data_IF_962821427803
#
_entry.id   IF_962821427803
#
_cell.length_a   1.000
_cell.length_b   1.000
_cell.length_c   1.000
_cell.angle_alpha   90.00
_cell.angle_beta   90.00
_cell.angle_gamma   90.00
#
_symmetry.space_group_name_H-M   'P 1'
#
loop_
_entity.id
_entity.type
_entity.pdbx_description
1 polymer ?
#
# COMPACT_ATOMS: atom_id res chain seq x y z
N UNK A 1 3.80 -33.51 14.00
CA UNK A 1 4.09 -32.91 14.93
C UNK A 1 3.62 -31.43 14.90
N UNK A 2 3.08 -30.97 16.04
CA UNK A 2 2.87 -29.19 16.02
C UNK A 2 4.10 -28.46 16.16
N UNK A 3 4.13 -27.28 15.21
CA UNK A 3 4.92 -26.10 15.81
C UNK A 3 5.09 -25.88 17.14
N UNK A 4 6.18 -25.45 18.05
CA UNK A 4 5.95 -25.80 19.42
C UNK A 4 6.51 -24.08 18.79
N UNK A 5 5.73 -22.77 19.55
CA UNK A 5 5.51 -21.54 19.54
C UNK A 5 6.62 -20.92 20.98
N UNK A 6 6.94 -19.77 20.80
CA UNK A 6 7.61 -18.84 22.10
C UNK A 6 6.20 -18.85 23.00
N UNK A 7 6.46 -18.61 24.43
CA UNK A 7 5.34 -17.44 24.87
C UNK A 7 4.80 -16.50 24.56
N UNK A 8 5.83 -15.71 23.53
CA UNK A 8 5.42 -14.65 22.61
C UNK A 8 4.92 -14.55 21.73
N UNK A 9 5.13 -15.87 21.18
CA UNK A 9 4.62 -15.94 19.70
C UNK A 9 3.27 -16.59 19.94
N UNK A 10 3.29 -17.45 20.59
CA UNK A 10 1.84 -17.45 21.32
C UNK A 10 0.77 -16.26 21.89
N UNK A 11 1.15 -15.09 22.68
CA UNK A 11 0.68 -14.32 22.96
C UNK A 11 0.33 -13.27 21.22
N UNK A 12 0.82 -13.49 20.82
CA UNK A 12 0.73 -12.82 18.93
C UNK A 12 -0.24 -13.69 18.45
N UNK A 13 -0.36 -14.96 18.44
CA UNK A 13 -1.30 -15.57 17.90
C UNK A 13 -2.72 -15.39 18.67
N UNK A 14 -2.62 -15.30 19.88
CA UNK A 14 -4.52 -15.38 20.88
C UNK A 14 -4.73 -13.89 20.92
N UNK A 15 -3.72 -12.97 20.61
CA UNK A 15 -4.83 -11.32 21.47
C UNK A 15 -5.53 -11.23 20.54
N UNK A 16 -6.85 -10.31 20.79
CA UNK A 16 -7.58 -10.31 19.66
C UNK A 16 -8.41 -8.69 20.45
N UNK A 17 -9.24 -8.09 20.33
CA UNK A 17 -9.92 -6.56 19.72
C UNK A 17 -8.74 -5.94 20.64
N UNK A 18 -7.94 -5.61 19.85
CA UNK A 18 -7.06 -4.49 20.62
C UNK A 18 -6.12 -4.43 19.56
N UNK A 19 -5.12 -3.16 19.25
CA UNK A 19 -4.13 -2.98 18.28
C UNK A 19 -3.03 -3.46 18.96
N UNK A 20 -2.25 -4.35 18.19
CA UNK A 20 -0.56 -4.89 18.33
C UNK A 20 0.16 -4.36 17.71
N UNK A 21 1.18 -4.03 18.49
CA UNK A 21 2.51 -3.52 17.39
C UNK A 21 3.67 -5.22 18.01
N UNK A 22 4.52 -5.57 17.12
CA UNK A 22 5.13 -6.92 17.15
C UNK A 22 6.57 -6.22 17.06
N UNK A 23 7.25 -5.92 17.88
CA UNK A 23 9.02 -5.66 17.54
C UNK A 23 9.50 -7.27 17.65
N UNK A 24 9.86 -7.78 16.20
CA UNK A 24 10.89 -8.82 16.46
C UNK A 24 11.97 -8.52 15.42
N UNK A 25 13.32 -8.83 16.04
CA UNK A 25 14.22 -9.35 15.07
C UNK A 25 14.28 -9.73 13.33
N UNK A 26 15.08 -9.94 12.82
CA UNK A 26 15.04 -10.83 11.61
C UNK A 26 15.53 -12.20 11.93
N UNK A 27 15.07 -13.27 11.09
CA UNK A 27 14.45 -14.64 11.33
C UNK A 27 13.65 -15.14 12.85
N UNK A 28 13.30 -14.35 13.47
CA UNK A 28 12.17 -14.61 14.81
C UNK A 28 11.05 -15.38 14.01
N UNK A 29 10.78 -15.56 12.75
CA UNK A 29 9.04 -16.52 12.61
C UNK A 29 8.35 -15.43 12.37
N UNK A 30 8.06 -13.92 12.34
CA UNK A 30 7.25 -12.61 12.32
C UNK A 30 6.26 -13.51 11.40
N UNK A 31 6.43 -14.33 9.84
CA UNK A 31 5.97 -14.59 8.85
C UNK A 31 4.74 -15.68 8.92
N UNK A 32 5.26 -16.64 9.90
CA UNK A 32 4.99 -17.85 10.58
C UNK A 32 3.61 -17.74 11.69
N UNK A 33 4.32 -16.71 12.21
CA UNK A 33 2.90 -16.62 13.68
C UNK A 33 1.92 -15.39 12.82
N UNK A 34 2.14 -14.97 12.04
CA UNK A 34 1.40 -13.93 11.06
C UNK A 34 -0.19 -15.18 9.85
N UNK A 35 0.55 -16.49 10.00
CA UNK A 35 0.11 -16.80 8.96
C UNK A 35 -0.76 -17.76 10.00
N UNK A 36 -0.34 -17.93 11.62
CA UNK A 36 -0.87 -18.85 12.32
C UNK A 36 -2.39 -18.45 13.09
N UNK A 37 -1.90 -17.20 13.33
CA UNK A 37 -2.49 -16.07 13.72
C UNK A 37 -3.82 -16.28 12.79
N UNK A 38 -3.89 -15.35 11.26
CA UNK A 38 -4.91 -16.15 10.37
C UNK A 38 -5.49 -17.24 10.62
N UNK A 39 -4.83 -18.03 10.86
CA UNK A 39 -5.18 -20.18 10.13
C UNK A 39 -6.07 -19.76 12.11
N UNK A 40 -5.85 -19.92 12.94
CA UNK A 40 -6.54 -19.91 14.45
C UNK A 40 -7.85 -18.20 14.02
N UNK A 41 -7.74 -17.60 13.46
CA UNK A 41 -9.08 -17.06 13.10
C UNK A 41 -10.29 -17.36 11.83
N UNK A 42 -9.80 -18.31 11.32
CA UNK A 42 -10.32 -18.82 10.03
C UNK A 42 -10.66 -20.42 11.06
N UNK A 43 -10.17 -20.93 11.92
CA UNK A 43 -10.50 -22.43 12.20
C UNK A 43 -11.38 -22.15 13.64
N UNK A 44 -11.38 -20.84 14.09
CA UNK A 44 -12.36 -20.45 15.71
C UNK A 44 -13.91 -21.32 15.00
N UNK A 45 -14.20 -22.25 16.42
CA UNK A 45 -14.81 -22.43 16.77
C UNK A 45 -16.24 -21.69 16.64
N UNK A 46 -16.30 -20.67 17.68
CA UNK A 46 -17.44 -19.89 17.91
C UNK A 46 -17.71 -19.04 17.11
N UNK A 47 -16.76 -18.30 16.61
CA UNK A 47 -16.65 -16.74 15.85
C UNK A 47 -15.89 -16.90 14.60
N UNK A 48 -16.03 -17.88 13.22
CA UNK A 48 -14.97 -18.30 12.60
C UNK A 48 -15.08 -16.72 11.44
N UNK A 49 -14.03 -16.06 11.40
CA UNK A 49 -13.60 -15.30 10.04
C UNK A 49 -13.58 -15.85 9.29
N UNK A 50 -14.31 -14.79 7.52
CA UNK A 50 -13.64 -15.22 6.08
C UNK A 50 -12.50 -14.49 5.97
N UNK A 51 -11.53 -15.36 5.25
CA UNK A 51 -10.00 -14.70 4.53
C UNK A 51 -10.60 -13.63 3.79
N UNK A 52 -11.86 -13.38 3.34
CA UNK A 52 -11.93 -12.19 2.15
C UNK A 52 -12.44 -10.83 3.49
N UNK A 53 -12.68 -11.17 4.42
CA UNK A 53 -12.72 -10.17 5.69
C UNK A 53 -11.58 -9.59 5.98
N UNK A 54 -9.88 -10.05 5.69
CA UNK A 54 -9.21 -9.66 6.08
C UNK A 54 -8.24 -8.63 5.18
N UNK A 55 -8.00 -7.95 5.96
CA UNK A 55 -6.86 -6.64 5.08
C UNK A 55 -5.12 -6.94 5.73
N UNK A 56 -4.57 -8.15 4.48
CA UNK A 56 -2.77 -8.05 4.65
C UNK A 56 -2.46 -7.12 3.74
N UNK A 57 -1.62 -6.06 4.49
CA UNK A 57 -1.05 -5.24 3.62
C UNK A 57 0.54 -5.61 3.85
N UNK A 58 1.42 -5.19 2.87
CA UNK A 58 2.73 -5.81 2.84
C UNK A 58 3.84 -4.44 1.66
N UNK A 59 4.94 -4.49 1.89
CA UNK A 59 5.97 -3.41 0.98
C UNK A 59 6.00 -3.83 -0.11
N UNK A 60 5.92 -5.49 -0.62
CA UNK A 60 6.30 -5.18 -1.81
C UNK A 60 5.05 -6.82 -2.77
N UNK A 61 5.03 -7.13 -3.49
CA UNK A 61 4.14 -7.88 -4.45
C UNK A 61 5.03 -9.19 -4.43
N UNK A 62 6.18 -9.48 -4.25
CA UNK A 62 6.46 -10.48 -4.20
C UNK A 62 6.37 -11.45 -2.19
N UNK A 63 6.31 -9.95 -1.81
CA UNK A 63 6.07 -11.18 -0.47
C UNK A 63 4.37 -10.44 0.12
N UNK A 64 3.61 -10.03 -0.87
CA UNK A 64 2.49 -10.39 -0.42
C UNK A 64 1.98 -11.56 -1.77
N UNK A 65 2.66 -12.10 -2.50
CA UNK A 65 2.09 -13.47 -2.73
C UNK A 65 2.56 -14.48 -1.96
N UNK A 66 4.12 -14.49 -1.81
CA UNK A 66 4.58 -15.49 -0.81
C UNK A 66 3.75 -15.69 1.06
N UNK A 67 2.86 -14.20 0.72
CA UNK A 67 2.11 -14.24 1.78
C UNK A 67 0.78 -15.04 1.81
N UNK A 68 0.04 -14.81 0.36
CA UNK A 68 -1.16 -15.87 -0.16
C UNK A 68 -1.00 -17.11 -0.28
N UNK A 69 0.57 -17.65 -0.55
CA UNK A 69 0.80 -19.06 -0.66
C UNK A 69 1.16 -20.02 0.28
N UNK A 70 1.97 -18.90 1.62
CA UNK A 70 1.59 -19.32 2.76
C UNK A 70 0.52 -19.61 3.41
N UNK A 71 -0.61 -18.83 3.68
CA UNK A 71 -2.13 -18.60 3.76
C UNK A 71 -2.61 -19.99 3.50
N UNK A 72 -2.83 -19.83 1.76
CA UNK A 72 -3.26 -21.00 1.23
C UNK A 72 -2.92 -22.57 1.57
N UNK A 73 -1.55 -22.63 1.42
CA UNK A 73 -1.10 -23.49 2.09
C UNK A 73 -1.24 -24.25 3.67
N UNK A 74 -1.84 -23.84 4.34
CA UNK A 74 -2.03 -23.65 6.04
C UNK A 74 -3.35 -23.56 6.18
N UNK A 75 -4.34 -23.56 4.75
CA UNK A 75 -6.08 -23.45 4.78
C UNK A 75 -5.81 -25.10 4.38
N UNK A 76 -5.41 -25.63 3.68
CA UNK A 76 -5.39 -26.74 2.85
C UNK A 76 -4.23 -27.49 3.84
N UNK A 77 -3.62 -27.54 4.63
CA UNK A 77 -3.10 -28.54 5.91
C UNK A 77 -4.48 -28.55 6.91
N UNK A 78 -5.09 -27.34 6.93
CA UNK A 78 -6.74 -27.66 8.21
C UNK A 78 -7.31 -28.19 7.43
N UNK A 79 -7.58 -28.16 6.39
CA UNK A 79 -8.93 -29.05 5.89
C UNK A 79 -7.96 -30.08 5.27
N UNK A 80 -7.21 -31.20 5.38
CA UNK A 80 -6.31 -32.42 5.30
C UNK A 80 -6.77 -32.36 6.94
N UNK A 81 -6.28 -32.43 7.98
CA UNK A 81 -7.05 -32.69 8.91
C UNK A 81 -8.02 -32.72 9.74
N UNK A 82 -9.05 -31.63 8.86
CA UNK A 82 -10.35 -31.78 8.87
C UNK A 82 -11.29 -31.59 7.56
N UNK A 83 -11.51 -32.97 7.02
CA UNK A 83 -11.94 -33.01 5.16
C UNK A 83 -13.16 -32.43 5.13
N UNK A 84 -14.28 -32.60 6.45
CA UNK A 84 -15.48 -32.48 6.24
C UNK A 84 -16.02 -31.22 6.84
N UNK A 85 -14.63 -30.05 7.27
CA UNK A 85 -14.92 -28.66 7.50
C UNK A 85 -15.58 -28.10 6.27
N UNK A 86 -16.49 -27.83 6.16
CA UNK A 86 -17.12 -27.03 5.37
C UNK A 86 -16.77 -25.14 5.49
N UNK A 87 -16.78 -24.57 6.60
CA UNK A 87 -15.83 -23.43 6.59
C UNK A 87 -14.45 -23.67 5.81
N UNK A 88 -13.73 -24.31 5.91
CA UNK A 88 -12.27 -24.44 5.36
C UNK A 88 -12.73 -24.51 3.50
N UNK A 89 -13.45 -25.44 3.19
CA UNK A 89 -13.28 -25.68 1.88
C UNK A 89 -13.77 -24.24 1.55
N UNK A 90 -14.66 -23.28 2.02
CA UNK A 90 -15.00 -22.17 1.49
C UNK A 90 -13.66 -21.16 1.60
N UNK A 91 -13.12 -21.22 2.57
CA UNK A 91 -11.86 -20.23 2.58
C UNK A 91 -11.14 -21.11 1.36
N UNK A 92 -10.60 -22.26 1.25
CA UNK A 92 -9.52 -22.50 0.45
C UNK A 92 -10.26 -21.85 -1.08
N UNK A 93 -11.65 -21.89 -1.43
CA UNK A 93 -12.03 -21.11 -2.65
C UNK A 93 -12.06 -19.41 -2.77
N UNK A 94 -12.17 -18.68 -1.35
CA UNK A 94 -12.13 -17.09 -1.13
C UNK A 94 -10.69 -16.93 -0.75
N UNK A 95 -9.49 -17.48 -0.49
CA UNK A 95 -7.95 -17.09 -0.64
C UNK A 95 -8.09 -16.42 -2.02
N UNK A 96 -8.71 -16.93 -3.10
CA UNK A 96 -7.98 -16.19 -4.25
C UNK A 96 -8.45 -14.64 -4.56
N UNK A 97 -9.66 -14.52 -3.69
CA UNK A 97 -10.15 -13.19 -3.87
C UNK A 97 -9.66 -12.30 -2.76
N UNK A 98 -8.82 -12.58 -2.08
CA UNK A 98 -8.23 -12.68 -0.30
C UNK A 98 -7.43 -10.97 -0.96
N UNK A 99 -7.74 -10.10 0.34
CA UNK A 99 -7.19 -8.91 0.21
C UNK A 99 -5.64 -8.93 0.57
N UNK A 100 -4.73 -9.67 0.05
CA UNK A 100 -3.55 -9.84 -0.25
C UNK A 100 -2.65 -9.15 -0.66
N UNK A 101 -1.95 -8.08 -0.40
CA UNK A 101 -1.96 -6.54 -1.25
C UNK A 101 -0.67 -5.63 -0.79
N UNK A 102 0.17 -5.18 -1.73
CA UNK A 102 0.98 -4.06 -1.31
C UNK A 102 -0.62 -2.38 -0.75
N UNK A 103 0.04 -1.98 -0.47
CA UNK A 103 -0.74 -0.40 0.33
C UNK A 103 -0.46 0.32 -1.26
N UNK A 104 0.10 0.21 -2.14
CA UNK A 104 -0.75 0.98 -3.60
C UNK A 104 -1.73 0.23 -4.08
N UNK A 105 -1.78 -1.29 -4.44
CA UNK A 105 -2.59 -2.18 -4.86
C UNK A 105 -4.06 -2.03 -4.07
N UNK A 106 -3.84 -1.96 -2.90
CA UNK A 106 -5.20 -1.54 -2.20
C UNK A 106 -5.18 0.21 -2.29
N UNK A 107 -4.75 0.77 -1.91
CA UNK A 107 -4.99 2.34 -2.91
C UNK A 107 -5.96 2.29 -4.13
N UNK A 108 -5.68 1.41 -4.73
CA UNK A 108 -5.99 1.81 -6.41
C UNK A 108 -7.34 0.90 -6.33
N UNK A 109 -7.58 -0.10 -5.90
CA UNK A 109 -8.86 -0.72 -5.68
C UNK A 109 -9.97 0.02 -4.71
N UNK A 110 -9.37 0.88 -4.02
CA UNK A 110 -10.27 2.15 -3.50
C UNK A 110 -10.83 2.67 -3.87
N UNK A 111 -9.70 3.52 -5.02
CA UNK A 111 -9.97 4.97 -5.70
C UNK A 111 -10.71 4.03 -7.19
N UNK A 112 -10.96 2.78 -7.37
CA UNK A 112 -11.51 2.11 -8.47
C UNK A 112 -13.00 1.85 -7.84
N UNK A 113 -13.52 1.60 -6.83
CA UNK A 113 -14.52 0.95 -6.26
C UNK A 113 -15.12 2.12 -5.51
N UNK A 114 -14.67 3.39 -5.83
CA UNK A 114 -15.30 4.77 -4.96
C UNK A 114 -14.67 5.72 -6.24
N UNK A 115 -14.89 5.67 -7.31
CA UNK A 115 -14.23 6.59 -8.40
C UNK A 115 -15.44 7.89 -8.62
N UNK A 116 -16.37 8.07 -8.49
CA UNK A 116 -17.24 8.29 -8.11
C UNK A 116 -17.58 9.65 -7.23
N UNK A 117 -16.87 9.25 -6.13
CA UNK A 117 -17.07 10.63 -5.01
C UNK A 117 -15.70 11.49 -5.41
N UNK A 118 -15.11 11.43 -6.10
CA UNK A 118 -13.96 12.20 -6.85
C UNK A 118 -13.82 11.95 -8.39
N UNK A 119 -13.56 13.34 -8.75
CA UNK A 119 -13.38 14.27 -9.87
C UNK A 119 -12.30 13.36 -10.59
N UNK A 120 -12.51 11.29 -10.98
CA UNK A 120 -11.49 10.95 -11.48
C UNK A 120 -12.33 9.93 -12.32
N UNK A 121 -11.67 10.24 -13.62
CA UNK A 121 -12.26 9.19 -14.85
C UNK A 121 -12.34 7.32 -14.55
N UNK A 122 -13.75 6.48 -14.48
CA UNK A 122 -13.13 4.86 -14.38
C UNK A 122 -12.23 4.41 -15.16
N UNK A 123 -11.81 4.81 -16.47
CA UNK A 123 -11.03 4.06 -17.32
C UNK A 123 -9.42 4.40 -17.28
N UNK A 124 -8.77 5.43 -15.38
CA UNK A 124 -7.79 5.81 -15.41
C UNK A 124 -6.71 4.95 -15.84
N UNK A 125 -5.37 5.05 -15.49
CA UNK A 125 -4.35 3.94 -15.30
C UNK A 125 -3.06 5.40 -14.63
N UNK A 126 -2.39 3.94 -13.84
CA UNK A 126 -0.89 4.88 -13.02
C UNK A 126 -0.51 5.39 -14.13
N UNK A 127 0.43 6.21 -14.54
CA UNK A 127 1.20 6.34 -15.59
C UNK A 127 2.85 6.29 -15.30
N UNK A 128 3.27 5.83 -16.04
CA UNK A 128 5.05 5.45 -15.84
C UNK A 128 5.38 6.77 -15.46
N UNK A 129 6.98 6.11 -14.77
CA UNK A 129 7.73 7.64 -14.31
C UNK A 129 8.39 8.25 -15.40
N UNK A 130 8.41 7.73 -16.21
CA UNK A 130 8.62 8.61 -17.79
C UNK A 130 7.59 9.78 -18.25
N UNK A 131 6.15 9.32 -18.65
CA UNK A 131 5.11 9.51 -18.88
C UNK A 131 4.99 10.95 -17.67
N UNK A 132 5.38 10.74 -16.30
CA UNK A 132 4.62 11.59 -15.58
C UNK A 132 6.16 12.73 -15.64
N UNK A 133 7.02 12.89 -16.32
CA UNK A 133 8.13 13.32 -16.06
C UNK A 133 7.95 14.62 -17.46
N UNK A 134 7.89 13.52 -18.46
CA UNK A 134 7.18 14.61 -19.68
C UNK A 134 5.90 15.63 -19.18
N UNK A 135 5.25 14.73 -18.55
CA UNK A 135 3.74 15.81 -18.62
C UNK A 135 3.94 17.03 -17.75
N UNK A 136 4.89 16.63 -16.37
CA UNK A 136 5.17 17.93 -15.40
C UNK A 136 6.21 18.55 -15.90
N UNK A 137 7.12 18.62 -16.71
CA UNK A 137 8.16 19.23 -18.22
C UNK A 137 6.89 20.37 -18.64
N UNK A 138 6.28 19.63 -19.18
CA UNK A 138 5.14 20.26 -20.28
C UNK A 138 4.37 21.30 -19.41
N UNK A 139 3.63 21.13 -18.10
CA UNK A 139 2.84 22.01 -17.47
C UNK A 139 4.05 22.97 -16.97
N UNK A 140 5.46 22.72 -16.56
CA UNK A 140 5.96 23.72 -15.96
C UNK A 140 6.51 24.56 -17.04
N UNK A 141 6.86 24.26 -18.13
CA UNK A 141 7.28 25.07 -19.21
C UNK A 141 6.23 25.93 -19.27
N UNK A 142 4.85 25.52 -19.89
CA UNK A 142 3.96 26.50 -19.66
C UNK A 142 3.45 27.68 -18.71
N UNK A 143 3.58 27.41 -17.81
CA UNK A 143 3.64 27.75 -16.42
C UNK A 143 4.74 28.83 -16.14
N UNK A 144 5.54 28.50 -16.30
CA UNK A 144 7.17 29.67 -16.41
C UNK A 144 6.56 30.45 -17.66
N UNK A 145 6.62 30.26 -18.75
CA UNK A 145 6.02 31.01 -19.79
C UNK A 145 5.08 32.61 -19.66
N UNK A 146 4.10 31.60 -19.22
CA UNK A 146 2.98 32.61 -18.91
C UNK A 146 3.52 33.44 -17.46
N UNK A 147 4.19 33.48 -16.56
CA UNK A 147 4.48 33.72 -15.29
C UNK A 147 5.41 35.36 -15.89
N UNK A 148 6.53 34.28 -17.32
CA UNK A 148 7.09 35.47 -17.55
C UNK A 148 6.47 36.56 -18.36
N UNK A 149 5.17 36.00 -19.33
CA UNK A 149 4.50 37.21 -20.13
C UNK A 149 3.53 38.19 -19.37
N UNK A 150 3.02 37.88 -17.86
CA UNK A 150 2.46 38.80 -16.75
C UNK A 150 3.37 40.08 -16.30
N UNK A 151 4.78 39.75 -16.42
CA UNK A 151 6.05 40.24 -15.41
C UNK A 151 5.50 41.10 -14.80
N UNK A 152 4.92 40.07 -13.25
CA UNK A 152 4.99 40.49 -12.28
C UNK A 152 6.67 40.44 -11.75
N UNK A 153 6.42 41.56 -10.55
CA UNK A 153 7.98 42.04 -9.87
C UNK A 153 8.36 41.03 -8.99
N UNK A 154 7.16 40.52 -8.36
CA UNK A 154 7.42 38.98 -7.14
C UNK A 154 8.06 38.16 -7.66
N UNK A 155 7.58 37.60 -9.19
CA UNK A 155 7.98 36.61 -9.79
C UNK A 155 9.76 36.81 -10.50
N UNK A 156 9.42 37.90 -10.91
CA UNK A 156 10.77 38.34 -11.55
C UNK A 156 11.87 38.46 -10.52
N UNK A 157 11.78 38.77 -9.42
CA UNK A 157 12.52 39.35 -8.18
C UNK A 157 12.95 37.31 -7.68
N UNK A 158 11.54 36.56 -7.51
CA UNK A 158 12.11 35.24 -7.39
C UNK A 158 13.15 34.61 -8.58
N UNK A 159 12.36 34.70 -10.03
CA UNK A 159 13.02 33.74 -11.05
C UNK A 159 14.90 34.64 -11.09
N UNK A 160 15.30 35.49 -11.38
CA UNK A 160 15.93 36.28 -10.79
C UNK A 160 16.90 35.66 -9.48
N UNK A 161 16.73 35.68 -8.39
CA UNK A 161 17.14 35.11 -7.38
C UNK A 161 17.57 33.81 -7.11
N UNK A 162 16.83 32.84 -8.11
CA UNK A 162 16.66 31.45 -7.78
C UNK A 162 17.05 30.64 -9.48
N UNK A 163 17.35 31.70 -10.28
CA UNK A 163 17.65 30.81 -11.38
C UNK A 163 18.66 30.62 -12.13
N UNK A 164 18.95 30.01 -12.74
CA UNK A 164 20.76 30.22 -13.62
C UNK A 164 21.12 31.04 -14.05
N UNK A 165 22.03 31.05 -14.27
CA UNK A 165 23.08 32.01 -15.59
C UNK A 165 22.63 31.90 -16.73
N UNK A 166 22.42 31.04 -17.15
CA UNK A 166 21.73 31.34 -18.71
C UNK A 166 20.70 30.31 -18.38
N UNK A 167 19.97 29.56 -18.11
CA UNK A 167 18.47 28.98 -18.30
C UNK A 167 18.07 29.01 -17.01
N UNK A 168 16.66 28.67 -16.50
CA UNK A 168 16.10 28.77 -15.84
C UNK A 168 15.73 26.73 -14.95
N UNK A 169 16.94 26.07 -15.83
CA UNK A 169 16.54 24.74 -14.92
C UNK A 169 16.91 24.31 -13.74
N UNK A 170 17.45 25.48 -12.78
CA UNK A 170 17.98 25.62 -11.49
C UNK A 170 16.05 26.01 -10.82
N UNK A 171 16.00 26.84 -11.41
CA UNK A 171 14.28 27.04 -10.86
C UNK A 171 13.44 25.95 -10.79
N UNK A 172 13.24 25.63 -12.16
CA UNK A 172 12.74 24.25 -12.67
C UNK A 172 12.34 23.32 -11.52
N UNK A 173 13.63 22.91 -11.13
CA UNK A 173 13.90 21.70 -9.77
C UNK A 173 14.14 22.24 -8.12
N UNK A 174 13.69 23.32 -8.33
CA UNK A 174 13.27 23.94 -7.48
C UNK A 174 12.22 23.47 -6.87
N UNK A 175 11.23 24.25 -8.00
CA UNK A 175 9.83 23.80 -8.05
C UNK A 175 9.22 22.72 -7.91
N UNK A 176 10.05 21.85 -8.74
CA UNK A 176 9.55 20.06 -8.52
C UNK A 176 10.16 19.57 -7.13
N UNK A 177 11.25 20.32 -6.45
CA UNK A 177 11.46 19.56 -5.36
C UNK A 177 10.80 20.30 -4.20
N UNK A 178 10.12 21.10 -4.22
CA UNK A 178 9.24 21.85 -3.19
C UNK A 178 7.89 21.08 -3.65
N UNK A 179 7.48 20.91 -4.76
CA UNK A 179 5.88 19.95 -4.92
C UNK A 179 6.55 18.22 -4.49
N UNK A 180 7.11 18.02 -4.05
CA UNK A 180 7.95 16.37 -4.01
C UNK A 180 7.71 16.30 -2.63
N UNK A 181 7.82 17.07 -2.14
CA UNK A 181 8.30 17.73 -0.66
C UNK A 181 6.92 17.83 0.18
N UNK A 182 5.67 18.83 -0.37
CA UNK A 182 4.79 18.88 0.19
C UNK A 182 3.79 17.43 -0.01
N UNK A 183 3.91 16.41 -1.25
CA UNK A 183 2.96 15.30 -1.49
C UNK A 183 3.30 14.19 -0.29
N UNK A 184 4.26 14.49 0.26
CA UNK A 184 5.08 13.58 1.22
C UNK A 184 4.12 13.91 2.81
N UNK A 185 3.49 14.75 2.81
CA UNK A 185 2.51 15.18 3.80
C UNK A 185 1.18 14.99 3.53
N UNK A 186 0.25 14.35 4.66
CA UNK A 186 -1.15 14.04 4.61
C UNK A 186 -2.29 15.58 4.50
N UNK A 187 -1.73 16.55 4.87
CA UNK A 187 -3.01 17.33 4.76
C UNK A 187 -1.72 18.38 3.41
N UNK A 188 -2.24 18.71 2.52
CA UNK A 188 -1.48 19.92 1.84
C UNK A 188 -1.93 21.43 1.77
N UNK A 189 -2.57 21.25 3.53
CA UNK A 189 -2.85 22.74 4.23
C UNK A 189 -2.00 22.51 5.33
N UNK A 190 -0.90 23.10 5.53
CA UNK A 190 -0.06 23.58 6.63
C UNK A 190 -1.30 24.39 7.83
#
# INVERSE_FOLDING_TARGET
>A
MGVKWTKQQQQVIDLRDRNILVSAAAGSGKTAVLVERIITMLTDEEHPVNVDELLIVTFTEAAAGEMKERIRGAIEKALEENPENEHLKRQATLIHNAQITTIHSFCLSVIRDHFHVIDIDPGFRTAEEGELKLLRHDVLDELLEEKYAQKEERFLRFSNAYGGRRNDKKLEEMIEKAYDYSRSYPDGEG
#
